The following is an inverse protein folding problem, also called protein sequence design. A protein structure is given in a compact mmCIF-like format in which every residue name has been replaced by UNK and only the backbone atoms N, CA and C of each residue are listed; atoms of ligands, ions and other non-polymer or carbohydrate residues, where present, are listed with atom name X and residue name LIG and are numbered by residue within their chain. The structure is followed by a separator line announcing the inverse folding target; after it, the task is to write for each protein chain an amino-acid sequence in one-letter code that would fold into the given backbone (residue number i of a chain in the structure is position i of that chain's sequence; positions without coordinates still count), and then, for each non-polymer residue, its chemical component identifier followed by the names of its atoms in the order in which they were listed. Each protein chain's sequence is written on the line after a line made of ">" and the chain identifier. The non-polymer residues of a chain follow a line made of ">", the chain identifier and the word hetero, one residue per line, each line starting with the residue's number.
data_IF_736221961435
#
_entry.id   IF_736221961435
#
_cell.length_a   1.000
_cell.length_b   1.000
_cell.length_c   1.000
_cell.angle_alpha   90.00
_cell.angle_beta   90.00
_cell.angle_gamma   90.00
#
_symmetry.space_group_name_H-M   'P 1'
#
loop_
_entity.id
_entity.type
_entity.pdbx_description
1 polymer ?
#
# COMPACT_ATOMS: atom_id res chain seq x y z
N UNK A 1 -49.61 24.44 56.96
CA UNK A 1 -48.92 24.10 56.87
C UNK A 1 -48.65 23.44 55.78
N UNK A 2 -48.29 23.61 54.96
CA UNK A 2 -48.29 23.02 53.62
C UNK A 2 -47.03 22.19 53.08
N UNK A 3 -46.42 21.21 52.61
CA UNK A 3 -45.08 20.83 52.40
C UNK A 3 -45.52 19.88 51.01
N UNK A 4 -45.10 20.25 49.96
CA UNK A 4 -45.60 19.35 48.44
C UNK A 4 -45.35 18.14 48.33
N UNK A 5 -45.89 17.83 47.17
CA UNK A 5 -45.60 16.47 46.45
C UNK A 5 -44.62 17.06 45.61
N UNK A 6 -43.28 16.16 44.80
CA UNK A 6 -42.66 16.57 44.01
C UNK A 6 -43.06 14.58 43.32
N UNK A 7 -43.58 14.52 41.71
CA UNK A 7 -43.51 13.59 41.49
C UNK A 7 -43.22 13.86 40.13
N UNK A 8 -41.96 13.36 39.72
CA UNK A 8 -41.39 13.58 38.61
C UNK A 8 -40.97 12.98 37.70
N UNK A 9 -42.33 12.92 36.27
CA UNK A 9 -42.37 11.92 35.31
C UNK A 9 -41.28 12.08 34.13
N UNK A 10 -40.16 11.45 34.49
CA UNK A 10 -39.76 11.24 32.90
C UNK A 10 -39.85 10.30 31.85
N UNK A 11 -40.98 11.27 30.95
CA UNK A 11 -41.65 10.89 29.98
C UNK A 11 -40.28 10.13 28.86
N UNK A 12 -40.40 9.41 27.89
CA UNK A 12 -38.90 9.21 27.19
C UNK A 12 -39.31 9.21 26.08
N UNK A 13 -38.92 9.84 24.70
CA UNK A 13 -39.49 10.26 23.79
C UNK A 13 -39.39 9.40 22.65
N UNK A 14 -40.26 7.63 22.85
CA UNK A 14 -39.89 6.88 21.96
C UNK A 14 -40.55 7.38 20.33
N UNK A 15 -41.64 8.65 20.19
CA UNK A 15 -42.05 8.93 19.42
C UNK A 15 -41.45 9.50 18.03
N UNK A 16 -40.08 9.98 18.73
CA UNK A 16 -38.97 10.69 17.79
C UNK A 16 -38.10 9.90 16.91
N UNK A 17 -37.98 8.46 17.64
CA UNK A 17 -36.79 7.95 17.36
C UNK A 17 -37.94 7.06 16.31
N UNK A 18 -39.73 6.41 16.69
CA UNK A 18 -39.74 6.38 15.53
C UNK A 18 -39.88 7.14 13.91
N UNK A 19 -40.24 8.13 14.69
CA UNK A 19 -40.23 8.93 12.92
C UNK A 19 -38.79 9.59 12.20
N UNK A 20 -38.00 9.43 12.86
CA UNK A 20 -36.70 9.22 12.47
C UNK A 20 -36.23 8.04 11.23
N UNK A 21 -36.83 6.66 12.19
CA UNK A 21 -36.55 5.48 11.38
C UNK A 21 -37.57 5.33 10.33
N UNK A 22 -38.66 6.25 10.39
CA UNK A 22 -39.97 5.85 9.09
C UNK A 22 -39.42 7.27 8.22
N UNK A 23 -38.61 8.06 8.59
CA UNK A 23 -37.98 9.13 7.32
C UNK A 23 -36.81 8.64 6.89
N UNK A 24 -35.73 7.65 7.88
CA UNK A 24 -34.69 7.16 6.96
C UNK A 24 -35.56 5.94 5.74
N UNK A 25 -36.35 5.19 6.40
CA UNK A 25 -36.88 4.12 5.58
C UNK A 25 -37.19 4.51 4.33
N UNK A 26 -38.26 6.00 4.70
CA UNK A 26 -38.64 6.27 3.00
C UNK A 26 -37.56 6.60 2.08
N UNK A 27 -36.11 7.44 2.67
CA UNK A 27 -35.13 7.72 2.05
C UNK A 27 -34.98 7.19 1.19
N UNK A 28 -34.56 5.68 2.38
CA UNK A 28 -34.28 4.50 1.43
C UNK A 28 -34.84 3.68 -0.15
N UNK A 29 -35.75 3.99 0.22
CA UNK A 29 -37.35 4.02 -0.67
C UNK A 29 -37.50 4.41 -1.55
N UNK A 30 -37.01 6.25 -1.45
CA UNK A 30 -36.83 6.80 -2.57
C UNK A 30 -35.66 6.77 -3.32
N UNK A 31 -34.63 6.48 -2.59
CA UNK A 31 -33.34 6.21 -3.33
C UNK A 31 -33.27 4.38 -3.87
N UNK A 32 -33.97 3.93 -3.17
CA UNK A 32 -34.14 2.07 -4.50
C UNK A 32 -35.36 2.68 -5.46
N UNK A 33 -36.30 3.73 -5.56
CA UNK A 33 -37.19 4.03 -6.69
C UNK A 33 -36.39 4.68 -7.69
N UNK A 34 -35.43 5.51 -6.80
CA UNK A 34 -34.67 6.71 -8.01
C UNK A 34 -33.51 5.35 -8.83
N UNK A 35 -32.50 5.02 -7.85
CA UNK A 35 -31.91 3.59 -8.53
C UNK A 35 -32.36 2.44 -9.10
N UNK A 36 -34.34 2.32 -9.24
CA UNK A 36 -34.46 0.80 -9.56
C UNK A 36 -34.06 0.14 -10.79
N UNK A 37 -33.68 0.65 -11.79
CA UNK A 37 -33.29 0.53 -13.37
C UNK A 37 -31.71 -0.35 -13.15
N UNK A 38 -31.08 0.50 -12.77
CA UNK A 38 -29.70 0.23 -12.15
C UNK A 38 -29.86 -1.18 -11.48
N UNK A 39 -30.05 -0.97 -10.09
CA UNK A 39 -30.41 -2.35 -9.52
C UNK A 39 -31.34 -3.55 -10.21
N UNK A 40 -31.74 -3.29 -11.31
CA UNK A 40 -32.64 -4.53 -11.61
C UNK A 40 -31.44 -4.97 -12.59
N UNK A 41 -31.06 -4.05 -13.41
CA UNK A 41 -29.78 -4.95 -14.61
C UNK A 41 -28.87 -5.34 -14.28
N UNK A 42 -28.17 -4.73 -12.51
CA UNK A 42 -27.03 -5.77 -12.48
C UNK A 42 -27.46 -6.78 -11.26
N UNK A 43 -28.55 -7.12 -11.03
CA UNK A 43 -29.33 -8.31 -10.53
C UNK A 43 -29.02 -9.32 -11.50
N UNK A 44 -30.00 -9.01 -12.84
CA UNK A 44 -29.84 -9.66 -13.77
C UNK A 44 -28.85 -10.53 -14.39
N UNK A 45 -27.94 -9.38 -14.13
CA UNK A 45 -26.70 -9.75 -14.78
C UNK A 45 -25.57 -10.99 -13.89
N UNK A 46 -25.92 -10.85 -12.70
CA UNK A 46 -25.27 -11.79 -11.78
C UNK A 46 -26.42 -12.83 -11.49
N UNK A 47 -27.48 -12.97 -11.95
CA UNK A 47 -28.20 -14.18 -11.77
C UNK A 47 -28.49 -14.54 -10.42
N UNK A 48 -28.49 -13.76 -9.84
CA UNK A 48 -28.82 -13.87 -8.16
C UNK A 48 -29.64 -14.29 -7.70
N UNK A 49 -31.52 -13.87 -8.62
CA UNK A 49 -32.47 -14.25 -7.98
C UNK A 49 -32.97 -15.98 -8.25
N UNK A 50 -32.03 -16.59 -9.25
CA UNK A 50 -32.18 -18.27 -9.71
C UNK A 50 -31.03 -19.03 -8.06
N UNK A 51 -30.03 -18.13 -7.91
CA UNK A 51 -29.62 -18.75 -7.45
C UNK A 51 -29.48 -18.48 -5.43
N UNK A 52 -30.16 -17.51 -4.92
CA UNK A 52 -30.81 -17.56 -3.92
C UNK A 52 -31.96 -17.45 -3.66
N UNK A 53 -33.05 -17.58 -4.31
CA UNK A 53 -34.79 -17.60 -4.21
C UNK A 53 -34.93 -19.21 -5.00
N UNK A 54 -34.40 -19.85 -6.02
CA UNK A 54 -34.59 -20.45 -6.64
C UNK A 54 -35.16 -20.56 -7.99
N UNK A 55 -35.98 -19.33 -8.41
CA UNK A 55 -36.71 -18.79 -9.40
C UNK A 55 -36.45 -17.39 -9.65
N UNK A 56 -36.40 -16.85 -10.74
CA UNK A 56 -36.32 -15.23 -11.42
C UNK A 56 -37.42 -15.04 -11.52
N UNK A 57 -38.20 -13.77 -10.14
CA UNK A 57 -39.26 -13.26 -10.36
C UNK A 57 -39.67 -12.37 -11.86
N UNK A 58 -41.10 -12.69 -12.49
CA UNK A 58 -41.54 -12.30 -13.73
C UNK A 58 -41.08 -10.75 -14.07
N UNK A 59 -41.64 -9.87 -13.52
CA UNK A 59 -41.22 -8.80 -13.15
C UNK A 59 -39.64 -8.46 -13.76
N UNK A 60 -39.01 -9.47 -13.46
CA UNK A 60 -37.38 -9.05 -13.62
C UNK A 60 -36.94 -9.36 -15.25
N UNK A 61 -37.47 -10.80 -15.44
CA UNK A 61 -37.44 -10.93 -16.97
C UNK A 61 -37.96 -10.35 -17.69
N UNK A 62 -39.41 -9.38 -17.62
CA UNK A 62 -40.00 -8.48 -18.54
C UNK A 62 -39.32 -7.12 -18.69
N UNK A 63 -38.23 -7.28 -18.39
CA UNK A 63 -37.73 -5.69 -17.81
C UNK A 63 -36.75 -5.45 -19.12
N UNK A 64 -36.89 -5.25 -20.61
CA UNK A 64 -36.14 -4.31 -21.61
C UNK A 64 -35.65 -3.23 -20.80
N UNK A 65 -34.45 -3.07 -20.95
CA UNK A 65 -33.30 -2.00 -20.87
C UNK A 65 -33.37 -1.23 -21.95
N UNK A 66 -33.81 -0.24 -21.92
CA UNK A 66 -32.95 1.30 -22.98
C UNK A 66 -31.11 1.08 -23.17
N UNK A 67 -31.05 0.89 -24.19
CA UNK A 67 -29.58 1.28 -24.45
C UNK A 67 -29.63 2.87 -24.15
N UNK A 68 -27.90 3.14 -23.26
CA UNK A 68 -27.84 4.52 -23.75
C UNK A 68 -26.46 4.46 -24.80
N UNK A 69 -26.56 5.69 -25.51
CA UNK A 69 -25.97 6.20 -26.86
C UNK A 69 -24.80 6.51 -26.77
N UNK A 70 -23.87 6.16 -27.55
CA UNK A 70 -22.53 6.74 -27.72
C UNK A 70 -23.07 8.24 -28.32
N UNK A 71 -22.35 9.13 -28.27
CA UNK A 71 -21.75 10.26 -29.03
C UNK A 71 -20.34 10.90 -28.80
N UNK A 72 -20.18 11.03 -29.80
CA UNK A 72 -19.14 11.63 -30.36
C UNK A 72 -19.16 13.39 -30.52
N UNK A 73 -18.16 14.12 -30.35
CA UNK A 73 -17.64 15.44 -31.03
C UNK A 73 -19.15 16.70 -30.97
N UNK A 74 -18.57 18.01 -30.51
CA UNK A 74 -18.65 18.78 -30.99
C UNK A 74 -19.96 20.36 -29.85
N UNK A 75 -18.63 21.19 -29.64
CA UNK A 75 -19.23 22.51 -29.87
C UNK A 75 -20.59 23.47 -28.64
N UNK A 76 -19.70 24.59 -28.50
CA UNK A 76 -20.18 25.93 -27.66
C UNK A 76 -21.44 25.68 -27.08
N UNK A 77 -21.44 25.94 -25.92
CA UNK A 77 -22.10 27.21 -25.89
C UNK A 77 -22.08 27.98 -23.79
N UNK A 78 -21.27 28.96 -23.94
CA UNK A 78 -20.98 29.17 -22.49
C UNK A 78 -22.70 29.63 -21.56
N UNK A 79 -22.75 29.27 -20.37
CA UNK A 79 -23.17 30.18 -19.37
C UNK A 79 -22.77 30.14 -17.91
N UNK A 80 -22.08 31.17 -18.24
CA UNK A 80 -21.60 31.87 -16.63
C UNK A 80 -23.16 32.10 -16.04
N UNK A 81 -22.72 31.81 -14.13
CA UNK A 81 -23.05 32.81 -13.42
C UNK A 81 -22.24 32.41 -11.93
N UNK A 82 -21.72 33.29 -11.64
CA UNK A 82 -21.15 34.07 -10.73
C UNK A 82 -22.27 34.24 -9.66
N UNK A 83 -22.05 33.62 -8.07
CA UNK A 83 -22.61 34.59 -7.15
C UNK A 83 -21.92 34.68 -5.75
N UNK A 84 -20.67 35.32 -4.91
CA UNK A 84 -20.09 35.17 -4.08
C UNK A 84 -20.69 35.34 -2.62
N UNK A 85 -20.46 36.16 -1.31
CA UNK A 85 -19.96 35.33 -0.31
C UNK A 85 -20.65 36.05 0.70
N UNK A 86 -20.59 35.37 2.23
CA UNK A 86 -21.02 36.08 3.08
C UNK A 86 -20.44 34.62 4.80
N UNK A 87 -19.58 34.72 5.29
CA UNK A 87 -19.38 35.73 6.39
C UNK A 87 -20.05 34.90 7.98
N UNK A 88 -18.56 34.67 8.73
CA UNK A 88 -18.41 34.61 10.04
C UNK A 88 -19.48 34.44 11.41
N UNK A 89 -18.57 33.83 12.61
CA UNK A 89 -18.90 34.15 14.02
C UNK A 89 -19.68 32.98 14.54
N UNK A 90 -19.69 32.16 15.39
CA UNK A 90 -18.21 32.63 16.47
C UNK A 90 -17.67 31.41 17.28
N UNK A 91 -16.82 31.06 18.05
CA UNK A 91 -16.32 29.91 19.38
C UNK A 91 -17.06 30.47 20.29
N UNK A 92 -17.12 29.83 21.62
CA UNK A 92 -15.81 29.84 22.31
C UNK A 92 -16.02 28.77 22.91
N UNK A 93 -15.19 28.57 24.22
CA UNK A 93 -13.92 28.11 24.93
C UNK A 93 -14.58 27.39 26.04
N UNK A 94 -13.57 26.66 26.64
CA UNK A 94 -13.30 26.06 27.80
C UNK A 94 -14.56 25.06 28.86
N UNK A 95 -14.44 24.29 29.35
CA UNK A 95 -13.49 24.20 30.96
C UNK A 95 -13.42 22.58 31.27
N UNK A 96 -12.02 22.44 31.85
CA UNK A 96 -10.77 21.71 32.58
C UNK A 96 -11.87 20.87 33.25
N UNK A 97 -10.29 20.02 33.38
CA UNK A 97 -10.01 18.56 34.54
C UNK A 97 -10.77 18.46 35.74
N UNK A 98 -10.56 17.21 36.90
CA UNK A 98 -9.59 17.53 37.46
C UNK A 98 -9.16 15.62 37.55
N UNK A 99 -7.73 15.37 37.87
CA UNK A 99 -7.10 14.31 38.06
C UNK A 99 -7.79 13.98 39.55
N UNK A 100 -7.21 12.81 39.63
CA UNK A 100 -7.07 11.63 40.57
C UNK A 100 -6.24 10.67 41.05
N UNK A 101 -5.18 10.93 41.30
CA UNK A 101 -3.62 9.63 41.61
C UNK A 101 -4.44 8.62 42.90
N UNK A 102 -3.91 7.78 42.49
CA UNK A 102 -3.39 6.75 43.51
C UNK A 102 -2.71 5.21 43.14
N UNK A 103 -1.68 5.30 43.73
CA UNK A 103 -0.22 4.45 43.66
C UNK A 103 -0.66 3.06 44.29
N UNK A 104 0.19 1.98 43.94
CA UNK A 104 1.04 1.44 44.65
C UNK A 104 1.56 0.09 44.54
N UNK A 105 2.81 0.08 44.88
CA UNK A 105 4.45 -0.24 45.31
C UNK A 105 4.47 -1.09 45.39
N UNK A 106 5.53 -2.29 44.79
CA UNK A 106 6.17 -3.20 45.54
C UNK A 106 7.69 -3.89 44.21
N UNK A 107 8.95 -3.28 44.76
CA UNK A 107 10.02 -3.67 45.27
C UNK A 107 10.44 -4.80 45.59
N UNK A 108 11.66 -4.89 45.10
CA UNK A 108 12.44 -6.08 44.95
C UNK A 108 12.82 -7.43 44.09
N UNK A 109 14.01 -7.57 43.43
CA UNK A 109 15.08 -7.08 43.85
C UNK A 109 16.36 -7.84 42.30
N UNK A 110 17.27 -7.34 42.49
CA UNK A 110 18.55 -6.89 41.43
C UNK A 110 19.60 -7.66 43.09
N UNK A 111 21.02 -7.89 42.74
CA UNK A 111 21.85 -8.48 41.76
C UNK A 111 22.31 -9.88 42.30
N UNK A 112 22.76 -10.90 41.07
CA UNK A 112 24.25 -11.52 40.86
C UNK A 112 24.76 -12.24 40.30
N UNK A 113 25.24 -11.30 39.56
CA UNK A 113 27.01 -12.00 39.06
C UNK A 113 27.81 -12.93 40.39
N UNK A 114 28.76 -13.45 39.84
CA UNK A 114 30.04 -13.44 40.15
C UNK A 114 30.72 -13.81 39.47
N UNK A 115 32.02 -13.03 39.22
CA UNK A 115 33.47 -13.34 38.80
C UNK A 115 34.21 -14.32 38.29
N UNK A 116 35.00 -14.28 37.35
CA UNK A 116 36.51 -13.95 36.95
C UNK A 116 37.57 -15.13 37.42
N UNK A 117 38.41 -15.51 36.51
CA UNK A 117 40.14 -15.45 36.57
C UNK A 117 40.12 -15.61 35.63
N UNK A 118 40.58 -15.38 34.60
CA UNK A 118 42.70 -15.42 34.86
C UNK A 118 43.30 -16.45 33.63
N UNK A 119 43.97 -15.66 32.78
CA UNK A 119 44.86 -16.31 32.59
C UNK A 119 46.48 -15.84 31.84
N UNK A 120 46.71 -14.88 31.94
CA UNK A 120 48.09 -14.31 31.53
C UNK A 120 49.09 -15.05 30.48
N UNK A 121 49.86 -14.74 29.64
CA UNK A 121 50.63 -14.01 28.85
C UNK A 121 51.09 -14.08 27.72
N UNK A 122 51.41 -12.48 27.05
CA UNK A 122 52.96 -12.49 26.71
C UNK A 122 53.76 -13.38 25.67
N UNK A 123 54.43 -12.62 24.75
CA UNK A 123 55.28 -11.48 24.22
C UNK A 123 55.84 -11.60 22.94
N UNK A 124 55.98 -10.77 21.97
CA UNK A 124 56.81 -10.29 21.00
C UNK A 124 57.23 -10.86 20.00
N UNK A 125 57.16 -10.39 18.85
CA UNK A 125 57.62 -9.27 18.29
C UNK A 125 59.31 -10.18 17.25
N UNK A 126 59.50 -10.55 15.81
CA UNK A 126 60.31 -9.16 15.21
C UNK A 126 59.86 -9.57 13.68
N UNK A 127 60.71 -8.68 12.77
CA UNK A 127 60.34 -7.92 11.75
C UNK A 127 61.68 -7.97 10.62
N UNK A 128 61.40 -8.37 9.15
CA UNK A 128 62.03 -7.90 8.36
C UNK A 128 61.71 -8.18 6.85
N UNK A 129 61.49 -7.09 5.75
CA UNK A 129 61.84 -7.33 4.66
C UNK A 129 62.75 -6.79 4.31
N UNK A 130 63.46 -6.58 3.00
CA UNK A 130 62.78 -6.84 1.60
C UNK A 130 64.24 -7.35 0.86
N UNK A 131 64.08 -8.16 -0.35
CA UNK A 131 64.57 -7.65 -1.55
C UNK A 131 64.95 -8.68 -3.26
N UNK A 132 64.51 -7.66 -4.16
CA UNK A 132 64.30 -8.39 -5.38
C UNK A 132 65.79 -7.65 -6.06
N UNK A 133 66.30 -8.55 -7.27
CA UNK A 133 65.83 -8.22 -8.49
C UNK A 133 66.23 -9.76 -9.71
N UNK A 134 65.27 -9.99 -10.14
CA UNK A 134 65.57 -9.41 -11.99
C UNK A 134 66.55 -10.35 -12.76
N UNK A 135 65.41 -11.59 -13.47
CA UNK A 135 65.87 -12.26 -15.26
C UNK A 135 65.76 -13.23 -15.09
N UNK A 136 64.61 -13.63 -15.97
CA UNK A 136 65.05 -13.72 -17.17
C UNK A 136 65.63 -14.96 -17.85
N UNK A 137 64.70 -16.42 -18.58
CA UNK A 137 64.82 -17.15 -19.75
C UNK A 137 63.77 -17.84 -19.88
N UNK A 138 62.98 -17.45 -20.92
CA UNK A 138 62.28 -18.01 -22.53
C UNK A 138 61.25 -19.43 -22.55
N UNK A 139 60.36 -19.40 -22.21
CA UNK A 139 59.22 -19.99 -23.50
C UNK A 139 59.54 -21.81 -24.04
N UNK A 140 58.51 -22.37 -24.50
CA UNK A 140 57.26 -22.16 -24.95
C UNK A 140 56.12 -23.28 -24.51
N UNK A 141 54.45 -23.31 -24.62
CA UNK A 141 53.31 -24.33 -24.51
C UNK A 141 52.27 -23.20 -24.77
N UNK A 142 51.49 -24.14 -25.80
CA UNK A 142 50.78 -23.86 -26.49
C UNK A 142 49.54 -24.24 -25.84
N UNK A 143 48.26 -23.98 -25.05
CA UNK A 143 47.62 -23.93 -24.82
C UNK A 143 46.05 -22.76 -24.75
N UNK A 144 45.53 -22.64 -26.41
CA UNK A 144 44.46 -22.50 -26.86
C UNK A 144 43.51 -22.79 -26.01
N UNK A 145 43.03 -22.33 -24.87
CA UNK A 145 41.51 -22.29 -24.24
C UNK A 145 40.54 -21.33 -24.79
N UNK A 146 39.63 -21.98 -25.31
CA UNK A 146 38.67 -21.29 -25.96
C UNK A 146 38.06 -20.13 -25.01
N UNK A 147 38.37 -18.73 -25.36
CA UNK A 147 37.41 -17.48 -24.50
C UNK A 147 36.47 -18.04 -24.99
N UNK A 148 35.55 -18.41 -23.80
CA UNK A 148 33.96 -17.86 -23.67
C UNK A 148 33.85 -16.76 -23.93
N UNK A 149 33.45 -16.12 -24.97
CA UNK A 149 33.26 -14.78 -24.68
C UNK A 149 31.65 -15.20 -24.24
N UNK A 150 31.21 -14.12 -23.01
CA UNK A 150 29.78 -14.30 -22.59
C UNK A 150 29.26 -13.98 -23.63
N UNK A 151 27.79 -14.80 -24.17
CA UNK A 151 26.64 -14.88 -24.80
C UNK A 151 26.01 -13.54 -24.19
N UNK A 152 25.93 -12.98 -24.95
CA UNK A 152 25.50 -11.61 -24.85
C UNK A 152 23.64 -11.78 -24.54
N UNK A 153 23.51 -12.01 -23.81
CA UNK A 153 21.62 -12.26 -23.57
C UNK A 153 21.11 -11.00 -23.48
N UNK A 154 20.13 -10.75 -24.57
CA UNK A 154 19.49 -9.45 -24.27
C UNK A 154 18.83 -8.65 -23.24
N UNK A 155 19.24 -7.67 -22.88
CA UNK A 155 18.60 -7.02 -21.63
C UNK A 155 18.18 -6.36 -22.17
N UNK A 156 16.98 -5.53 -21.30
CA UNK A 156 16.49 -4.52 -21.24
C UNK A 156 16.74 -3.42 -20.04
N UNK A 157 17.06 -2.39 -19.49
CA UNK A 157 17.10 -1.40 -18.81
C UNK A 157 15.72 -1.27 -18.41
N UNK A 158 15.39 -1.68 -17.03
CA UNK A 158 14.43 -1.02 -16.44
C UNK A 158 14.19 -0.18 -15.11
N UNK A 159 13.08 0.64 -14.34
CA UNK A 159 13.41 1.69 -13.34
C UNK A 159 12.72 1.24 -12.35
N UNK A 160 13.40 0.91 -11.09
CA UNK A 160 13.03 0.44 -10.17
C UNK A 160 12.97 1.85 -8.79
N UNK A 161 12.06 2.02 -7.92
CA UNK A 161 11.90 2.84 -7.25
C UNK A 161 12.50 2.17 -5.57
N UNK A 162 13.32 2.90 -5.51
CA UNK A 162 14.07 2.42 -4.01
C UNK A 162 13.81 3.64 -2.75
N UNK A 163 14.14 3.41 -1.27
CA UNK A 163 13.76 4.35 -0.80
C UNK A 163 15.29 4.91 -0.36
N UNK A 164 15.81 6.00 -0.04
CA UNK A 164 16.80 6.64 0.34
C UNK A 164 16.56 7.26 2.17
N UNK A 165 17.90 7.16 2.80
CA UNK A 165 17.55 7.91 3.83
C UNK A 165 18.67 8.75 4.14
N UNK A 166 18.45 10.14 3.82
CA UNK A 166 19.50 11.37 4.27
C UNK A 166 20.15 11.54 5.48
N UNK A 167 21.13 11.94 5.64
CA UNK A 167 21.59 12.35 7.00
C UNK A 167 21.07 12.94 7.44
N UNK A 168 20.19 13.75 7.51
CA UNK A 168 19.11 14.54 8.06
C UNK A 168 18.07 13.29 8.90
N UNK A 169 17.46 12.29 8.65
CA UNK A 169 16.96 11.22 8.57
C UNK A 169 15.74 11.44 7.31
N UNK A 170 15.60 12.16 6.79
CA UNK A 170 14.44 12.11 5.78
C UNK A 170 14.85 11.26 4.78
N UNK A 171 13.35 10.87 4.27
CA UNK A 171 13.39 9.35 3.53
C UNK A 171 12.99 10.03 2.35
N UNK A 172 13.73 9.69 1.32
CA UNK A 172 13.39 10.37 -0.04
C UNK A 172 13.30 9.12 -1.29
N UNK A 173 12.70 9.45 -2.55
CA UNK A 173 12.82 7.94 -3.36
C UNK A 173 14.00 8.00 -4.33
N UNK A 174 14.39 7.04 -4.25
CA UNK A 174 15.69 6.78 -5.59
C UNK A 174 15.49 5.72 -6.75
N UNK A 175 15.30 6.46 -8.05
CA UNK A 175 15.48 5.60 -8.78
C UNK A 175 16.28 5.07 -9.43
N UNK A 176 16.28 4.06 -9.92
CA UNK A 176 17.68 2.61 -10.24
C UNK A 176 17.42 2.34 -11.59
N UNK A 177 18.00 2.43 -12.23
CA UNK A 177 18.18 1.57 -13.58
C UNK A 177 18.68 0.45 -13.33
N UNK A 178 17.44 -0.38 -13.39
CA UNK A 178 18.32 -1.84 -13.15
C UNK A 178 18.57 -2.49 -14.94
N UNK A 179 19.26 -3.09 -15.56
CA UNK A 179 19.43 -4.54 -16.32
C UNK A 179 18.42 -5.44 -16.22
N UNK A 180 18.01 -5.74 -16.81
CA UNK A 180 17.43 -7.51 -16.89
C UNK A 180 17.05 -7.69 -18.12
N UNK A 181 16.78 -9.23 -17.83
CA UNK A 181 16.91 -9.89 -18.98
C UNK A 181 15.51 -9.61 -20.07
N UNK A 182 15.30 -9.76 -21.05
CA UNK A 182 14.08 -9.40 -21.72
C UNK A 182 13.07 -11.01 -21.56
N UNK A 183 12.19 -10.32 -21.65
CA UNK A 183 11.20 -11.81 -21.22
C UNK A 183 9.50 -11.32 -21.80
N UNK A 184 8.38 -11.92 -22.36
CA UNK A 184 7.35 -11.25 -22.18
C UNK A 184 6.74 -10.52 -21.10
N UNK A 185 6.98 -10.67 -19.98
CA UNK A 185 6.35 -10.48 -18.30
C UNK A 185 7.21 -9.18 -17.90
N UNK A 186 7.57 -8.17 -18.73
CA UNK A 186 8.74 -7.02 -17.77
C UNK A 186 7.84 -6.48 -16.70
N UNK A 187 7.17 -6.49 -16.77
CA UNK A 187 6.30 -5.64 -15.60
C UNK A 187 6.78 -6.57 -14.50
N UNK A 188 6.25 -7.97 -14.57
CA UNK A 188 6.84 -8.88 -13.66
C UNK A 188 8.13 -9.13 -13.02
N UNK A 189 8.85 -9.13 -13.92
CA UNK A 189 10.40 -9.06 -13.83
C UNK A 189 11.00 -7.46 -12.74
N UNK A 190 10.29 -6.48 -13.15
CA UNK A 190 10.94 -5.28 -12.56
C UNK A 190 10.43 -5.52 -11.26
N UNK A 191 8.66 -5.79 -10.78
CA UNK A 191 8.69 -6.12 -9.53
C UNK A 191 9.25 -7.35 -8.38
N UNK A 192 9.16 -8.04 -9.16
CA UNK A 192 10.12 -9.20 -8.41
C UNK A 192 11.77 -8.69 -8.28
N UNK A 193 12.51 -8.10 -9.38
CA UNK A 193 13.93 -7.14 -9.11
C UNK A 193 13.69 -6.92 -7.60
N UNK A 194 12.46 -5.65 -7.81
CA UNK A 194 12.18 -4.85 -6.35
C UNK A 194 12.02 -5.28 -5.41
N UNK A 195 11.07 -6.58 -5.18
CA UNK A 195 10.88 -7.82 -4.22
C UNK A 195 11.95 -8.18 -4.20
N UNK A 196 13.21 -8.59 -4.56
CA UNK A 196 14.63 -8.72 -4.08
C UNK A 196 15.39 -7.83 -3.42
N UNK A 197 14.96 -6.42 -3.25
CA UNK A 197 15.96 -5.75 -2.82
C UNK A 197 16.77 -5.08 -3.51
N UNK A 198 17.72 -3.86 -2.78
CA UNK A 198 18.35 -3.05 -3.85
C UNK A 198 20.05 -4.30 -3.40
N UNK A 199 20.89 -3.89 -5.10
CA UNK A 199 21.86 -4.54 -4.88
C UNK A 199 22.94 -4.40 -4.17
N UNK A 200 24.02 -4.74 -3.67
CA UNK A 200 25.32 -4.47 -3.45
C UNK A 200 25.52 -3.04 -3.53
N UNK A 201 26.19 -2.85 -4.81
CA UNK A 201 26.23 -1.57 -5.39
C UNK A 201 25.02 -0.10 -4.88
N UNK A 202 23.94 -0.54 -5.13
CA UNK A 202 22.65 0.04 -4.76
C UNK A 202 22.68 0.38 -3.07
N UNK A 203 22.60 -0.56 -2.23
CA UNK A 203 23.30 -0.67 -0.82
C UNK A 203 24.56 0.47 -0.78
N UNK A 204 25.05 0.61 -1.25
CA UNK A 204 26.10 1.31 -0.84
C UNK A 204 26.05 3.10 -1.38
N UNK A 205 25.26 2.74 -2.21
CA UNK A 205 24.48 4.49 -2.67
C UNK A 205 23.72 4.74 -1.88
N UNK A 206 23.48 3.62 -0.43
CA UNK A 206 22.23 4.16 0.61
C UNK A 206 20.85 3.91 0.02
N UNK A 207 20.57 2.89 -0.71
CA UNK A 207 19.26 2.64 -1.39
C UNK A 207 18.64 1.59 -0.58
N UNK A 208 17.62 1.53 0.24
CA UNK A 208 16.89 0.20 0.97
C UNK A 208 15.24 0.39 0.40
N UNK A 209 15.08 -0.82 0.89
CA UNK A 209 13.67 -1.10 0.47
C UNK A 209 12.74 -0.67 1.77
N UNK A 210 11.67 -0.91 1.96
CA UNK A 210 10.42 -0.91 2.90
C UNK A 210 9.60 -1.84 2.70
N UNK A 211 10.11 -2.46 1.54
CA UNK A 211 8.57 -3.62 1.30
C UNK A 211 9.34 -4.94 2.21
N UNK A 212 8.19 -5.75 3.17
CA UNK A 212 8.44 -6.74 3.97
C UNK A 212 9.62 -7.73 3.40
N UNK A 213 9.85 -8.30 3.87
CA UNK A 213 10.93 -9.79 3.43
C UNK A 213 9.77 -10.75 3.50
N UNK A 214 10.33 -11.37 2.22
CA UNK A 214 9.27 -12.92 1.97
C UNK A 214 8.58 -12.49 1.29
N UNK A 215 8.26 -11.06 1.45
CA UNK A 215 6.79 -10.82 0.28
C UNK A 215 7.02 -11.39 -1.43
N UNK A 216 5.83 -11.75 -1.79
CA UNK A 216 5.60 -12.92 -3.24
C UNK A 216 5.27 -12.03 -4.31
N UNK A 217 5.96 -11.76 -5.57
CA UNK A 217 4.61 -11.60 -6.97
C UNK A 217 3.94 -12.68 -7.07
N UNK A 218 2.88 -13.24 -6.28
CA UNK A 218 2.03 -14.08 -6.74
C UNK A 218 1.48 -14.17 -8.19
N UNK A 219 1.25 -13.11 -8.91
CA UNK A 219 0.26 -12.63 -10.19
C UNK A 219 0.92 -11.02 -10.67
N UNK A 220 0.73 -10.67 -11.73
CA UNK A 220 0.56 -9.84 -12.16
C UNK A 220 -0.29 -9.85 -13.86
N UNK A 221 -1.05 -8.48 -13.72
CA UNK A 221 -1.76 -8.07 -15.35
C UNK A 221 -1.75 -6.80 -15.56
N UNK A 222 -2.13 -6.07 -16.76
CA UNK A 222 -1.82 -4.75 -17.15
C UNK A 222 -3.59 -4.80 -17.59
N UNK A 223 -4.58 -4.31 -18.14
CA UNK A 223 -5.53 -4.21 -18.23
C UNK A 223 -5.99 -2.34 -18.01
N UNK A 224 -6.35 -1.60 -18.94
CA UNK A 224 -6.44 -0.32 -19.24
C UNK A 224 -5.70 0.77 -18.23
N UNK A 225 -4.57 0.68 -18.43
CA UNK A 225 -4.20 1.56 -17.56
C UNK A 225 -3.82 1.07 -16.17
N UNK A 226 -4.37 -0.26 -15.51
CA UNK A 226 -4.22 -0.33 -14.44
C UNK A 226 -3.77 -1.69 -14.54
N UNK A 227 -2.38 -1.75 -13.62
CA UNK A 227 -1.53 -2.69 -12.99
C UNK A 227 -1.91 -3.32 -11.77
N UNK A 228 -3.07 -4.92 -11.96
CA UNK A 228 -3.48 -5.74 -11.26
C UNK A 228 -2.47 -6.10 -10.44
N UNK A 229 -1.91 -5.65 -9.24
CA UNK A 229 -0.35 -7.04 -8.80
C UNK A 229 -1.13 -7.99 -7.35
N UNK A 230 -0.87 -8.90 -7.73
CA UNK A 230 -1.06 -9.80 -6.52
C UNK A 230 0.10 -10.68 -5.49
N UNK A 231 -0.31 -9.99 -4.31
CA UNK A 231 1.49 -10.50 -3.54
C UNK A 231 0.76 -11.33 -2.50
N UNK A 232 1.82 -12.31 -1.88
CA UNK A 232 1.10 -13.38 -0.58
C UNK A 232 1.28 -12.29 0.72
N UNK A 233 0.93 -13.09 1.61
CA UNK A 233 0.33 -12.63 2.87
C UNK A 233 1.48 -11.59 3.58
N UNK A 234 2.76 -11.78 3.47
CA UNK A 234 4.03 -11.24 4.17
C UNK A 234 3.90 -9.78 3.96
N UNK A 235 2.90 -9.23 2.46
CA UNK A 235 2.55 -8.30 2.08
C UNK A 235 1.73 -6.86 2.90
N UNK A 236 0.98 -8.15 4.19
CA UNK A 236 -0.01 -7.41 4.69
C UNK A 236 0.55 -7.05 6.08
N UNK A 237 1.95 -7.74 6.56
CA UNK A 237 2.58 -7.10 7.53
C UNK A 237 3.69 -6.10 7.40
N UNK A 238 3.73 -5.14 7.99
CA UNK A 238 5.01 -4.11 7.61
C UNK A 238 4.94 -3.76 9.02
N UNK A 239 6.87 -4.34 9.48
CA UNK A 239 7.18 -3.90 10.65
C UNK A 239 7.34 -2.36 10.82
N UNK A 240 7.44 -1.62 10.51
CA UNK A 240 7.62 -0.15 10.23
C UNK A 240 6.29 0.38 10.90
N UNK A 241 5.58 0.05 10.05
CA UNK A 241 3.96 0.69 10.74
C UNK A 241 3.33 1.21 9.63
N UNK A 242 3.12 2.65 9.53
CA UNK A 242 2.10 3.33 8.77
C UNK A 242 3.28 4.10 7.53
N UNK A 243 4.43 4.39 8.28
CA UNK A 243 5.15 4.76 7.19
C UNK A 243 6.24 3.57 6.05
N UNK A 244 5.93 2.82 6.51
CA UNK A 244 6.73 1.89 6.44
C UNK A 244 5.13 1.14 4.82
N UNK A 245 4.46 1.24 4.94
CA UNK A 245 3.00 0.49 4.68
C UNK A 245 2.85 1.45 3.59
N UNK A 246 2.98 3.19 3.75
CA UNK A 246 3.46 4.03 2.74
C UNK A 246 5.27 3.88 1.63
N UNK A 247 5.80 3.55 2.52
CA UNK A 247 6.81 3.21 1.52
C UNK A 247 7.14 2.05 0.51
N UNK A 248 6.54 0.87 1.16
CA UNK A 248 5.81 -0.24 0.23
C UNK A 248 5.16 -0.22 -1.25
N UNK A 249 3.95 0.88 -0.91
CA UNK A 249 3.23 1.04 -1.77
C UNK A 249 3.85 2.04 -2.38
N UNK A 250 4.40 3.30 -2.16
CA UNK A 250 5.42 3.75 -3.30
C UNK A 250 5.94 3.36 -4.15
N UNK A 251 6.98 2.52 -3.52
CA UNK A 251 8.21 1.45 -4.17
C UNK A 251 7.93 1.14 -5.35
N UNK A 252 6.25 0.02 -5.40
CA UNK A 252 5.75 -0.46 -6.01
C UNK A 252 4.72 -0.02 -6.84
N UNK A 253 3.98 1.35 -6.42
CA UNK A 253 3.84 2.29 -7.35
C UNK A 253 4.11 2.52 -8.65
N UNK A 254 5.86 3.60 -8.06
CA UNK A 254 6.80 4.13 -8.68
C UNK A 254 7.41 3.17 -9.99
N UNK A 255 7.76 2.06 -9.39
CA UNK A 255 8.45 1.57 -10.59
C UNK A 255 7.64 0.41 -11.56
N UNK A 256 5.88 0.38 -11.18
CA UNK A 256 5.10 -0.58 -12.21
C UNK A 256 4.53 1.07 -12.86
N UNK A 257 4.71 2.21 -12.59
CA UNK A 257 4.22 3.24 -13.13
C UNK A 257 5.08 3.70 -14.20
N UNK A 258 6.40 3.04 -14.60
CA UNK A 258 7.32 3.46 -15.20
C UNK A 258 7.67 3.13 -16.15
N UNK A 259 6.21 1.83 -16.42
CA UNK A 259 6.11 1.41 -17.78
C UNK A 259 4.61 2.65 -17.90
N UNK A 260 4.78 3.00 -19.88
CA UNK A 260 4.00 3.47 -20.45
C UNK A 260 2.69 3.58 -20.45
N UNK A 261 2.51 1.87 -20.43
CA UNK A 261 1.38 1.36 -20.57
C UNK A 261 0.46 1.16 -19.21
N UNK A 262 1.09 1.29 -17.91
CA UNK A 262 0.65 1.74 -16.71
C UNK A 262 0.27 2.97 -16.30
N UNK A 263 -0.99 3.33 -16.22
CA UNK A 263 -0.62 4.45 -14.90
C UNK A 263 -1.34 4.26 -13.51
N UNK A 264 -1.39 3.31 -13.04
CA UNK A 264 -1.98 3.20 -11.51
C UNK A 264 -1.90 1.27 -10.99
N UNK A 265 -1.91 1.09 -9.70
CA UNK A 265 -1.24 -0.36 -9.31
C UNK A 265 -3.09 -0.17 -8.30
N UNK A 266 -3.34 -1.77 -9.07
CA UNK A 266 -4.48 -2.27 -7.97
C UNK A 266 -3.63 -3.17 -7.08
N UNK A 267 -3.49 -3.59 -5.99
CA UNK A 267 -2.92 -4.58 -4.65
C UNK A 267 -4.08 -5.48 -5.08
N UNK A 268 -3.58 -6.44 -4.96
CA UNK A 268 -4.83 -8.04 -4.21
C UNK A 268 -3.52 -9.23 -3.36
N UNK A 269 -4.14 -9.24 -2.49
CA UNK A 269 -3.20 -10.10 -1.31
C UNK A 269 -3.86 -11.57 -1.58
N UNK A 270 -2.73 -13.18 -2.03
CA UNK A 270 -3.73 -13.91 -2.03
C UNK A 270 -4.92 -14.43 -2.84
N UNK A 271 -4.91 -13.73 -3.62
CA UNK A 271 -6.24 -13.43 -4.63
C UNK A 271 -6.87 -12.88 -4.00
N UNK A 272 -7.20 -12.22 -2.87
CA UNK A 272 -8.74 -11.69 -2.68
C UNK A 272 -8.25 -9.64 -3.12
N UNK A 273 -9.07 -9.31 -2.80
CA UNK A 273 -9.04 -7.50 -2.92
C UNK A 273 -9.63 -7.32 -1.89
N UNK A 274 -8.76 -6.54 -0.93
CA UNK A 274 -8.74 -5.97 0.42
C UNK A 274 -8.86 -4.32 -0.07
N UNK A 275 -9.69 -3.63 0.91
CA UNK A 275 -10.00 -2.47 1.18
C UNK A 275 -8.67 -1.55 1.67
N UNK A 276 -8.60 -2.34 2.83
CA UNK A 276 -6.84 -1.62 3.41
C UNK A 276 -6.10 -2.58 4.21
N UNK A 277 -5.23 -2.38 4.19
CA UNK A 277 -3.62 -2.63 4.31
C UNK A 277 -3.24 -2.50 5.74
N UNK A 278 -2.88 -4.06 6.18
CA UNK A 278 -2.17 -4.01 7.78
C UNK A 278 -3.39 -3.40 9.12
N UNK A 279 -2.78 -3.94 9.84
CA UNK A 279 -3.32 -3.35 11.19
C UNK A 279 -4.45 -1.81 11.58
N UNK A 280 -2.86 -1.14 10.70
CA UNK A 280 -3.50 0.45 10.67
C UNK A 280 -4.48 1.12 9.81
N UNK A 281 -4.71 0.25 8.94
CA UNK A 281 -5.92 0.50 7.73
C UNK A 281 -5.65 1.35 6.83
N UNK A 282 -4.60 0.58 6.33
CA UNK A 282 -3.46 1.80 5.13
C UNK A 282 -4.88 1.47 3.53
N UNK A 283 -5.57 2.69 3.05
CA UNK A 283 -6.19 2.26 2.19
C UNK A 283 -5.77 2.03 0.66
N UNK A 284 -6.41 0.45 0.14
CA UNK A 284 -5.73 -0.14 -0.73
C UNK A 284 -7.23 -0.46 -2.09
N UNK A 285 -8.74 -0.21 -1.24
CA UNK A 285 -9.38 -0.24 -2.27
C UNK A 285 -9.42 -0.12 -3.50
N UNK A 286 -9.08 1.42 -3.66
CA UNK A 286 -8.76 1.49 -5.28
C UNK A 286 -7.37 1.75 -5.89
N UNK A 287 -7.22 1.64 -7.06
CA UNK A 287 -5.91 1.99 -7.96
C UNK A 287 -5.31 3.08 -7.36
N UNK A 288 -3.40 2.75 -6.86
CA UNK A 288 -3.19 3.68 -6.46
C UNK A 288 -2.25 4.21 -7.62
N UNK A 289 -1.74 6.06 -7.70
CA UNK A 289 -1.47 5.92 -8.66
C UNK A 289 0.05 7.04 -7.91
N UNK A 290 0.77 7.62 -8.24
CA UNK A 290 1.96 8.71 -8.30
C UNK A 290 1.12 9.44 -7.10
N UNK A 291 0.14 9.95 -7.79
CA UNK A 291 -0.14 11.29 -6.92
C UNK A 291 -1.19 10.85 -5.78
N UNK A 292 -1.00 9.45 -5.23
CA UNK A 292 -1.13 8.99 -3.79
C UNK A 292 -0.19 9.06 -2.97
N UNK A 293 0.83 9.60 -3.33
CA UNK A 293 2.24 9.86 -2.48
C UNK A 293 2.10 11.15 -2.53
N UNK A 294 2.24 12.13 -1.82
CA UNK A 294 3.20 13.31 -2.13
C UNK A 294 4.39 13.23 -1.09
#
# INVERSE_FOLDING_TARGET
>A
MAERKNKNSNKRNTGFAFACWLLIALILLVFFFVKRDTIISNLKNTDFFNRVFGKTPEFVQKHEGKTVPEEDNGDSTIIHIDTEPAKTAEQPQTTEVPTETEQKTAKGAEPSQPDKQTGSEETKTEQKKPDKPTASERAPDASKQPEIKPAVVPSVNVQLCFVLIDSDGSVSRQIVSRPLSKSDSPLSDAVKALLSGPTADEKAKNCMTLIPAGTKLLGASVKNGIATLNFSEEFEYNPVGVEGYMGQLMQIVYTATSFSTVNSVQFIIEGQREEYLGSEGEWIGSPLSRSSFR
#
